data_IF_985113581115
#
_entry.id   IF_985113581115
#
_cell.length_a   1.000
_cell.length_b   1.000
_cell.length_c   1.000
_cell.angle_alpha   90.00
_cell.angle_beta   90.00
_cell.angle_gamma   90.00
#
_symmetry.space_group_name_H-M   'P 1'
#
loop_
_entity.id
_entity.type
_entity.pdbx_description
1 polymer ?
#
# COMPACT_ATOMS: atom_id res chain seq x y z
N UNK A 1 42.12 -16.06 -17.01
CA UNK A 1 40.35 -15.44 -17.07
C UNK A 1 40.09 -15.50 -16.37
N UNK A 2 40.37 -13.27 -16.00
CA UNK A 2 39.66 -13.36 -14.42
C UNK A 2 38.30 -13.64 -14.41
N UNK A 3 37.37 -14.42 -13.41
CA UNK A 3 36.48 -13.86 -12.85
C UNK A 3 35.90 -12.90 -12.88
N UNK A 4 35.91 -11.63 -13.69
CA UNK A 4 35.06 -10.77 -13.30
C UNK A 4 33.43 -11.14 -13.10
N UNK A 5 33.23 -10.87 -12.15
CA UNK A 5 31.30 -10.81 -11.11
C UNK A 5 30.58 -9.44 -12.27
N UNK A 6 29.41 -9.95 -12.66
CA UNK A 6 28.92 -9.11 -13.99
C UNK A 6 28.20 -8.45 -12.30
N UNK A 7 28.05 -6.78 -12.54
CA UNK A 7 27.58 -5.72 -11.63
C UNK A 7 26.24 -5.26 -12.79
N UNK A 8 25.11 -5.50 -12.61
CA UNK A 8 24.04 -5.21 -13.38
C UNK A 8 23.13 -3.71 -12.17
N UNK A 9 22.75 -2.95 -12.74
CA UNK A 9 22.38 -1.60 -12.26
C UNK A 9 20.93 -1.33 -12.81
N UNK A 10 20.18 -1.38 -11.82
CA UNK A 10 18.70 -0.76 -12.27
C UNK A 10 17.91 0.15 -11.45
N UNK A 11 16.83 0.94 -12.28
CA UNK A 11 16.92 2.37 -11.49
C UNK A 11 15.23 2.12 -11.74
N UNK A 12 14.99 2.15 -10.58
CA UNK A 12 13.02 2.72 -10.50
C UNK A 12 13.16 4.18 -10.14
N UNK A 13 12.31 4.78 -11.46
CA UNK A 13 12.00 6.55 -11.68
C UNK A 13 11.01 6.40 -11.38
N UNK A 14 10.18 5.73 -11.40
CA UNK A 14 8.37 5.90 -12.20
C UNK A 14 7.57 4.68 -11.02
N UNK A 15 6.86 5.24 -10.44
CA UNK A 15 5.85 4.33 -9.44
C UNK A 15 4.21 4.84 -10.30
N UNK A 16 3.80 3.20 -10.66
CA UNK A 16 2.91 3.30 -11.32
C UNK A 16 1.16 3.63 -10.58
N UNK A 17 0.48 5.34 -10.61
CA UNK A 17 -0.31 5.56 -9.41
C UNK A 17 -1.38 4.12 -9.71
N UNK A 18 -2.03 3.60 -10.81
CA UNK A 18 -3.42 2.91 -10.89
C UNK A 18 -2.89 1.53 -10.12
N UNK A 19 -1.74 0.98 -10.31
CA UNK A 19 -1.06 -0.70 -10.29
C UNK A 19 -1.15 -0.41 -8.66
N UNK A 20 0.08 0.95 -8.32
CA UNK A 20 -0.11 1.27 -6.77
C UNK A 20 -1.11 1.09 -6.05
N UNK A 21 -2.51 1.79 -6.28
CA UNK A 21 -3.38 1.70 -5.95
C UNK A 21 -4.20 0.44 -5.70
N UNK A 22 -4.25 -0.14 -6.95
CA UNK A 22 -4.77 -1.82 -7.07
C UNK A 22 -4.81 -2.36 -6.39
N UNK A 23 -3.17 -2.83 -6.09
CA UNK A 23 -2.89 -3.57 -4.93
C UNK A 23 -2.84 -3.32 -3.83
N UNK A 24 -2.73 -2.25 -3.56
CA UNK A 24 -3.19 -2.18 -2.14
C UNK A 24 -4.49 -2.12 -1.91
N UNK A 25 -5.47 -1.43 -2.66
CA UNK A 25 -6.85 -1.56 -2.57
C UNK A 25 -7.46 -2.98 -1.99
N UNK A 26 -6.78 -4.00 -2.97
CA UNK A 26 -6.95 -5.43 -2.75
C UNK A 26 -6.00 -5.86 -1.29
N UNK A 27 -5.19 -5.76 -1.09
CA UNK A 27 -4.41 -5.91 0.06
C UNK A 27 -5.30 -5.49 1.75
N UNK A 28 -5.55 -3.97 1.52
CA UNK A 28 -6.46 -3.83 2.84
C UNK A 28 -7.75 -3.47 2.45
N UNK A 29 -8.77 -4.35 1.77
CA UNK A 29 -9.98 -4.75 2.08
C UNK A 29 -10.30 -5.93 3.06
N UNK A 30 -9.62 -6.92 2.91
CA UNK A 30 -9.38 -7.91 4.22
C UNK A 30 -9.22 -7.44 5.49
N UNK A 31 -8.50 -6.20 5.83
CA UNK A 31 -8.15 -5.79 6.61
C UNK A 31 -8.97 -4.99 7.26
N UNK A 32 -9.38 -4.51 6.08
CA UNK A 32 -11.32 -3.21 6.37
C UNK A 32 -12.34 -4.31 6.63
N UNK A 33 -12.44 -5.83 6.38
CA UNK A 33 -13.30 -6.57 6.89
C UNK A 33 -13.31 -6.88 8.29
N UNK A 34 -11.63 -7.25 8.46
CA UNK A 34 -11.99 -7.68 10.01
C UNK A 34 -12.76 -6.78 11.04
N UNK A 35 -12.29 -5.01 10.38
CA UNK A 35 -13.19 -3.90 11.49
C UNK A 35 -15.06 -3.62 10.77
N UNK A 36 -15.39 -4.46 10.01
CA UNK A 36 -16.95 -4.53 10.00
C UNK A 36 -17.05 -5.24 10.51
N UNK A 37 -16.41 -6.91 10.57
CA UNK A 37 -17.07 -7.63 11.72
C UNK A 37 -17.16 -7.36 13.20
N UNK A 38 -16.07 -6.40 13.68
CA UNK A 38 -16.24 -5.89 15.00
C UNK A 38 -17.60 -5.03 15.29
N UNK A 39 -17.60 -4.23 14.02
CA UNK A 39 -18.95 -3.23 13.73
C UNK A 39 -19.92 -4.01 13.83
N UNK A 40 -20.12 -5.10 13.14
CA UNK A 40 -21.18 -6.33 13.22
C UNK A 40 -21.20 -6.55 15.03
N UNK A 41 -20.84 -6.83 15.43
CA UNK A 41 -20.68 -7.40 16.87
C UNK A 41 -21.16 -6.21 17.73
N UNK A 42 -20.57 -5.37 17.53
CA UNK A 42 -21.08 -3.76 18.70
C UNK A 42 -22.88 -3.29 18.18
N UNK A 43 -23.02 -3.53 17.29
CA UNK A 43 -24.69 -3.64 16.79
C UNK A 43 -25.37 -4.43 17.16
N UNK A 44 -24.36 -6.05 17.46
CA UNK A 44 -25.17 -6.73 17.99
C UNK A 44 -25.84 -6.88 19.40
N UNK A 45 -25.03 -6.59 20.03
CA UNK A 45 -25.22 -6.11 21.49
C UNK A 45 -25.91 -5.55 21.85
N UNK A 46 -26.67 -4.60 21.18
CA UNK A 46 -27.61 -3.44 21.30
C UNK A 46 -27.54 -2.58 22.34
N UNK A 47 -26.27 -2.34 22.96
CA UNK A 47 -25.67 -1.13 23.62
C UNK A 47 -25.54 -0.04 23.07
N UNK A 48 -26.62 1.46 23.27
CA UNK A 48 -27.14 2.47 22.41
C UNK A 48 -25.42 3.02 22.39
N UNK A 49 -24.42 3.59 22.93
CA UNK A 49 -23.82 4.01 23.46
C UNK A 49 -22.64 3.63 22.01
N UNK A 50 -22.41 2.16 21.79
CA UNK A 50 -22.18 1.46 21.01
C UNK A 50 -22.34 1.90 19.14
N UNK A 51 -23.85 2.13 19.14
CA UNK A 51 -24.40 1.77 18.09
C UNK A 51 -24.04 2.11 16.68
N UNK A 52 -23.69 3.88 17.13
CA UNK A 52 -22.60 4.92 16.31
C UNK A 52 -21.19 4.12 15.84
N UNK A 53 -20.43 3.99 16.56
CA UNK A 53 -19.09 3.41 16.59
C UNK A 53 -19.30 2.07 15.52
N UNK A 54 -20.49 1.29 15.89
CA UNK A 54 -20.70 -0.06 15.05
C UNK A 54 -21.03 0.47 13.65
N UNK A 55 -21.86 0.87 13.32
CA UNK A 55 -21.91 1.66 11.88
C UNK A 55 -20.79 2.26 10.89
N UNK A 56 -20.14 2.96 11.76
CA UNK A 56 -18.79 3.44 11.67
C UNK A 56 -17.63 2.68 11.08
N UNK A 57 -17.57 1.45 11.86
CA UNK A 57 -16.84 0.23 11.82
C UNK A 57 -17.04 -0.61 10.63
N UNK A 58 -18.27 -1.05 10.61
CA UNK A 58 -19.20 -1.72 9.28
C UNK A 58 -19.00 -0.98 8.55
N UNK A 59 -18.25 0.68 8.04
CA UNK A 59 -18.07 0.96 6.87
C UNK A 59 -16.30 0.85 6.30
N UNK A 60 -15.72 0.76 7.43
CA UNK A 60 -14.08 0.27 7.03
C UNK A 60 -13.71 -0.02 6.32
N UNK A 61 -14.71 -1.34 5.33
CA UNK A 61 -13.60 -2.04 4.27
C UNK A 61 -13.61 -0.46 3.25
N UNK A 62 -14.34 0.27 3.26
CA UNK A 62 -14.09 1.13 2.39
C UNK A 62 -13.53 2.75 2.93
N UNK A 63 -13.55 2.72 3.59
CA UNK A 63 -12.71 4.49 3.94
C UNK A 63 -11.25 3.24 4.50
N UNK A 64 -10.82 2.67 4.64
CA UNK A 64 -9.35 2.33 5.22
C UNK A 64 -8.87 1.96 3.68
N UNK A 65 -9.78 1.25 3.07
CA UNK A 65 -9.04 0.93 1.32
C UNK A 65 -9.10 2.21 0.87
N UNK A 66 -10.04 3.45 1.01
CA UNK A 66 -9.58 4.42 -0.01
C UNK A 66 -8.18 5.49 1.16
N UNK A 67 -8.57 5.80 1.78
CA UNK A 67 -7.27 6.22 2.96
C UNK A 67 -6.15 5.83 2.49
N UNK A 68 -6.01 4.33 2.40
CA UNK A 68 -4.62 3.63 2.27
C UNK A 68 -3.82 4.32 0.35
N UNK A 69 -5.26 4.15 -0.12
CA UNK A 69 -4.85 4.74 -1.68
C UNK A 69 -4.50 6.02 -1.55
N UNK A 70 -5.29 6.99 -1.01
CA UNK A 70 -4.79 8.01 -1.58
C UNK A 70 -3.31 8.52 -0.93
N UNK A 71 -3.03 7.69 0.52
CA UNK A 71 -1.79 8.07 0.95
C UNK A 71 -0.58 8.02 0.22
N UNK A 72 -0.62 6.40 -0.57
CA UNK A 72 -0.24 6.27 -1.16
C UNK A 72 -0.07 6.70 -2.29
N UNK A 73 -1.08 7.20 -3.01
CA UNK A 73 -0.92 8.07 -4.31
C UNK A 73 -0.23 8.91 -3.67
N UNK A 74 -0.61 10.07 -2.91
CA UNK A 74 0.29 11.15 -2.52
C UNK A 74 2.04 10.93 -2.58
N UNK A 75 2.22 10.11 -2.01
CA UNK A 75 3.73 9.41 -1.72
C UNK A 75 4.34 9.44 -3.30
N UNK A 76 3.51 8.39 -3.65
CA UNK A 76 3.79 8.07 -5.42
C UNK A 76 4.19 9.18 -6.00
N UNK A 77 3.10 10.31 -6.11
CA UNK A 77 3.28 11.76 -6.71
C UNK A 77 4.50 12.39 -6.23
N UNK A 78 5.08 12.66 -4.95
CA UNK A 78 6.37 13.07 -4.25
C UNK A 78 7.69 12.22 -4.92
N UNK A 79 7.15 10.88 -4.95
CA UNK A 79 8.48 9.99 -5.22
C UNK A 79 8.37 10.62 -6.62
N UNK A 80 7.89 10.48 -7.96
CA UNK A 80 8.00 10.57 -8.99
C UNK A 80 8.60 12.48 -9.56
N UNK A 81 7.87 12.70 -8.65
CA UNK A 81 8.29 13.95 -8.81
C UNK A 81 10.14 14.40 -8.57
N UNK A 82 10.29 13.71 -7.37
CA UNK A 82 11.49 13.99 -6.96
C UNK A 82 12.89 13.40 -8.40
N UNK A 83 11.95 12.05 -8.53
CA UNK A 83 12.91 11.33 -9.07
C UNK A 83 13.35 11.68 -10.82
N UNK A 84 12.27 12.44 -11.43
CA UNK A 84 12.44 13.27 -12.26
C UNK A 84 13.41 14.25 -12.25
N UNK A 85 13.74 15.00 -11.37
CA UNK A 85 14.89 15.64 -11.42
C UNK A 85 15.98 15.26 -10.48
N UNK A 86 16.09 14.27 -9.88
CA UNK A 86 17.40 13.70 -9.29
C UNK A 86 17.76 12.34 -9.77
N UNK A 87 17.08 11.91 -10.11
CA UNK A 87 16.77 10.66 -10.40
C UNK A 87 16.48 9.87 -9.41
N UNK A 88 15.63 8.23 -9.51
CA UNK A 88 15.29 7.07 -9.23
C UNK A 88 16.02 6.73 -8.14
N UNK A 89 15.68 5.28 -7.54
CA UNK A 89 16.60 4.65 -6.64
C UNK A 89 17.38 3.86 -7.34
N UNK A 90 18.57 3.43 -7.52
CA UNK A 90 19.42 2.72 -8.14
C UNK A 90 19.70 1.53 -7.07
N UNK A 91 19.52 0.46 -8.11
CA UNK A 91 20.15 -1.10 -7.17
C UNK A 91 21.30 -1.37 -7.95
N UNK A 92 22.46 -2.05 -6.95
CA UNK A 92 23.09 -2.32 -7.83
C UNK A 92 22.82 -4.12 -7.42
N UNK A 93 23.31 -4.98 -8.56
CA UNK A 93 23.33 -6.69 -8.04
C UNK A 93 24.34 -6.91 -8.72
N UNK A 94 25.08 -7.66 -7.65
CA UNK A 94 26.22 -8.66 -8.18
C UNK A 94 25.54 -9.91 -8.55
N UNK A 95 25.63 -10.36 -9.56
CA UNK A 95 25.90 -12.03 -9.80
C UNK A 95 26.89 -13.00 -9.30
N UNK A 96 26.01 -13.63 -8.06
CA UNK A 96 27.24 -15.10 -7.97
C UNK A 96 26.95 -16.08 -9.11
N UNK A 97 27.57 -16.95 -9.11
CA UNK A 97 27.69 -17.97 -10.19
C UNK A 97 27.29 -19.08 -9.19
N UNK A 98 26.83 -20.00 -8.90
CA UNK A 98 26.56 -20.90 -8.23
C UNK A 98 27.97 -22.17 -8.65
#
# INVERSE_FOLDING_TARGET
MTNEAIQLKTQITRISFYQNAKILAILYMPIGLIYALIGAVFLSMDVDYLRYTGYVFLSMPLWLSLAVVGAHYAVAAVYNFLASKVGGFEFEFTEIKD
#
